data_IF_349408516310
#
_entry.id   IF_349408516310
#
_cell.length_a   1.000
_cell.length_b   1.000
_cell.length_c   1.000
_cell.angle_alpha   90.00
_cell.angle_beta   90.00
_cell.angle_gamma   90.00
#
_symmetry.space_group_name_H-M   'P 1'
#
loop_
_entity.id
_entity.type
_entity.pdbx_description
1 polymer ?
#
# COMPACT_ATOMS: atom_id res chain seq x y z
N UNK A 1 -39.97 6.54 48.18
CA UNK A 1 -40.21 6.11 47.15
C UNK A 1 -40.44 6.97 45.11
N UNK A 2 -40.22 8.65 45.47
CA UNK A 2 -40.13 9.10 44.43
C UNK A 2 -38.75 9.94 44.28
N UNK A 3 -37.66 9.38 44.91
CA UNK A 3 -36.32 9.66 44.83
C UNK A 3 -35.39 8.71 43.96
N UNK A 4 -35.63 7.60 44.01
CA UNK A 4 -35.46 6.44 43.84
C UNK A 4 -35.16 6.31 41.63
N UNK A 5 -36.64 6.40 41.76
CA UNK A 5 -37.44 6.52 40.58
C UNK A 5 -36.61 7.69 39.42
N UNK A 6 -36.20 8.82 39.88
CA UNK A 6 -35.69 9.58 39.60
C UNK A 6 -34.23 9.55 38.64
N UNK A 7 -33.68 8.99 40.07
CA UNK A 7 -31.73 8.49 40.05
C UNK A 7 -32.47 7.12 38.78
N UNK A 8 -33.17 6.10 38.71
CA UNK A 8 -33.39 5.68 37.90
C UNK A 8 -33.45 5.82 35.96
N UNK A 9 -34.21 6.95 36.20
CA UNK A 9 -34.64 7.28 34.93
C UNK A 9 -32.93 8.10 34.26
N UNK A 10 -32.49 9.14 35.06
CA UNK A 10 -31.38 9.59 34.88
C UNK A 10 -30.12 9.05 34.32
N UNK A 11 -29.68 7.59 34.99
CA UNK A 11 -28.87 6.83 35.06
C UNK A 11 -29.29 5.91 33.09
N UNK A 12 -30.69 6.00 33.23
CA UNK A 12 -30.70 5.06 31.65
C UNK A 12 -31.33 6.34 30.37
N UNK A 13 -31.03 7.45 31.11
CA UNK A 13 -30.91 8.50 29.68
C UNK A 13 -29.16 8.76 29.37
N UNK A 14 -28.19 8.00 30.66
CA UNK A 14 -26.40 8.57 30.25
C UNK A 14 -25.93 7.04 29.50
N UNK A 15 -26.95 6.09 29.42
CA UNK A 15 -26.65 4.57 28.80
C UNK A 15 -26.70 5.42 27.02
N UNK A 16 -27.24 6.02 26.63
CA UNK A 16 -27.57 6.12 25.04
C UNK A 16 -26.62 7.37 24.41
N UNK A 17 -25.59 7.29 24.98
CA UNK A 17 -24.94 8.40 24.25
C UNK A 17 -23.25 7.77 24.41
N UNK A 18 -23.06 6.48 23.66
CA UNK A 18 -21.81 5.97 22.86
C UNK A 18 -22.33 4.22 22.45
N UNK A 19 -23.37 4.89 21.29
CA UNK A 19 -23.06 4.52 20.15
C UNK A 19 -22.18 5.22 18.83
N UNK A 20 -21.05 5.29 18.90
CA UNK A 20 -20.03 5.68 18.03
C UNK A 20 -19.91 4.46 17.02
N UNK A 21 -21.56 4.92 15.99
CA UNK A 21 -20.96 3.86 14.60
C UNK A 21 -19.58 4.16 14.31
N UNK A 22 -19.02 3.52 14.20
CA UNK A 22 -17.90 3.25 13.15
C UNK A 22 -18.37 3.27 11.69
N UNK A 23 -18.40 4.79 11.17
CA UNK A 23 -19.32 5.16 9.81
C UNK A 23 -18.20 4.73 8.99
N UNK A 24 -18.48 3.20 8.26
CA UNK A 24 -17.71 3.29 6.97
C UNK A 24 -17.84 4.27 6.04
N UNK A 25 -16.42 5.15 6.18
CA UNK A 25 -16.65 6.28 5.33
C UNK A 25 -16.27 5.71 3.76
N UNK A 26 -17.42 6.38 2.97
CA UNK A 26 -17.84 6.09 1.82
C UNK A 26 -17.02 6.72 1.33
N UNK A 27 -16.25 5.95 -0.11
CA UNK A 27 -15.55 6.63 -0.83
C UNK A 27 -16.06 7.51 -2.06
N UNK A 28 -16.30 8.54 -2.78
CA UNK A 28 -17.10 9.01 -3.20
C UNK A 28 -16.13 9.39 -4.80
N UNK A 29 -16.50 9.40 -6.28
CA UNK A 29 -15.87 9.95 -6.92
C UNK A 29 -15.36 11.81 -6.76
N UNK A 30 -13.87 11.69 -7.33
CA UNK A 30 -13.03 13.21 -7.28
C UNK A 30 -14.28 13.62 -7.93
N UNK A 31 -14.05 15.33 -7.30
CA UNK A 31 -15.00 16.48 -8.13
C UNK A 31 -14.24 16.75 -8.95
N UNK A 32 -12.75 17.13 -8.66
CA UNK A 32 -11.82 17.85 -9.24
C UNK A 32 -10.18 16.73 -9.83
N UNK A 33 -10.54 16.23 -10.45
CA UNK A 33 -9.36 14.99 -10.89
C UNK A 33 -7.91 16.07 -10.96
N UNK A 34 -8.47 16.74 -12.03
CA UNK A 34 -7.14 17.79 -13.09
C UNK A 34 -6.24 18.00 -12.13
N UNK A 35 -7.03 18.84 -10.57
CA UNK A 35 -5.87 18.99 -9.32
C UNK A 35 -5.80 17.96 -8.72
N UNK A 36 -6.04 17.48 -8.38
CA UNK A 36 -5.38 15.82 -7.67
C UNK A 36 -4.44 14.66 -8.69
N UNK A 37 -4.46 15.03 -9.91
CA UNK A 37 -3.13 14.67 -10.40
C UNK A 37 -2.29 15.38 -10.85
N UNK A 38 -2.45 17.09 -10.55
CA UNK A 38 -1.71 18.03 -10.87
C UNK A 38 -0.74 17.48 -9.31
N UNK A 39 -1.21 17.24 -8.58
CA UNK A 39 -0.68 17.20 -6.83
C UNK A 39 0.08 15.88 -6.77
N UNK A 40 -0.72 14.84 -7.12
CA UNK A 40 0.21 13.60 -7.18
C UNK A 40 1.33 13.53 -8.03
N UNK A 41 1.34 14.02 -9.29
CA UNK A 41 2.18 13.95 -10.08
C UNK A 41 3.64 14.75 -9.68
N UNK A 42 3.02 16.12 -8.80
CA UNK A 42 4.22 17.21 -7.90
C UNK A 42 5.02 16.49 -6.56
N UNK A 43 3.82 16.07 -5.76
CA UNK A 43 4.19 14.60 -5.29
C UNK A 43 4.97 13.93 -5.53
N UNK A 44 5.35 12.60 -6.43
CA UNK A 44 5.57 11.79 -7.19
C UNK A 44 7.02 12.37 -7.69
N UNK A 45 7.28 13.76 -8.49
CA UNK A 45 8.46 14.25 -8.88
C UNK A 45 9.71 14.52 -7.70
N UNK A 46 8.93 15.19 -6.53
CA UNK A 46 9.55 15.67 -4.99
C UNK A 46 9.97 14.50 -4.22
N UNK A 47 9.40 13.35 -4.42
CA UNK A 47 9.89 11.76 -3.97
C UNK A 47 11.34 11.40 -4.32
N UNK A 48 12.47 11.48 -3.92
CA UNK A 48 13.36 10.57 -3.80
C UNK A 48 14.03 9.52 -3.71
N UNK A 49 13.19 9.37 -2.13
CA UNK A 49 13.84 8.33 -1.41
C UNK A 49 12.60 8.50 -0.57
N UNK A 50 12.00 6.99 -0.07
CA UNK A 50 11.03 6.81 1.00
C UNK A 50 11.71 5.88 1.90
N UNK A 51 11.76 6.07 2.98
CA UNK A 51 12.46 4.75 4.07
C UNK A 51 11.00 4.45 4.98
N UNK A 52 10.22 3.49 5.03
CA UNK A 52 9.34 2.86 6.35
C UNK A 52 9.19 1.52 6.56
N UNK A 53 8.66 1.56 7.88
CA UNK A 53 7.51 0.21 8.17
C UNK A 53 6.37 -0.21 7.27
N UNK A 54 6.04 -1.35 7.11
CA UNK A 54 5.05 -2.13 6.54
C UNK A 54 4.75 -3.18 7.10
N UNK A 55 3.05 -3.11 7.65
CA UNK A 55 2.08 -4.06 7.53
C UNK A 55 1.52 -4.54 6.62
N UNK A 56 1.53 -5.92 6.18
CA UNK A 56 1.39 -6.63 5.44
C UNK A 56 -0.17 -7.88 5.71
N UNK A 57 -1.01 -7.67 5.31
CA UNK A 57 -2.42 -8.44 5.69
C UNK A 57 -2.53 -9.31 4.25
N UNK A 58 -2.76 -10.36 4.35
CA UNK A 58 -3.29 -11.39 3.35
C UNK A 58 -3.88 -11.79 3.96
N UNK A 59 -5.52 -11.93 2.83
CA UNK A 59 -6.53 -12.45 3.63
C UNK A 59 -7.23 -13.76 2.06
N UNK A 60 -6.91 -14.91 1.88
CA UNK A 60 -7.78 -15.71 1.85
C UNK A 60 -8.90 -16.40 1.74
N UNK A 61 -9.71 -16.14 0.92
CA UNK A 61 -11.08 -16.27 0.62
C UNK A 61 -11.54 -17.84 1.64
N UNK A 62 -10.76 -18.83 1.35
CA UNK A 62 -10.19 -20.19 2.02
C UNK A 62 -9.87 -20.16 3.10
N UNK A 63 -9.49 -18.97 4.07
CA UNK A 63 -8.57 -18.93 5.23
C UNK A 63 -9.54 -18.10 6.00
N UNK A 64 -10.41 -18.33 7.17
CA UNK A 64 -10.78 -17.42 8.06
C UNK A 64 -9.51 -16.74 9.06
N UNK A 65 -8.33 -16.78 8.67
CA UNK A 65 -7.26 -16.24 9.66
C UNK A 65 -6.48 -15.63 8.44
N UNK A 66 -6.55 -14.08 8.80
CA UNK A 66 -5.74 -13.09 8.17
C UNK A 66 -3.90 -13.62 8.47
N UNK A 67 -3.49 -13.60 7.06
CA UNK A 67 -1.62 -13.77 7.20
C UNK A 67 -0.82 -12.32 7.22
N UNK A 68 -0.47 -12.31 8.75
CA UNK A 68 -0.03 -10.83 8.76
C UNK A 68 1.67 -11.03 9.05
N UNK A 69 2.10 -9.94 7.97
CA UNK A 69 3.58 -9.91 7.72
C UNK A 69 4.05 -8.65 8.27
N UNK A 70 5.32 -8.10 8.82
CA UNK A 70 6.03 -7.03 9.05
C UNK A 70 7.26 -7.21 8.43
N UNK A 71 7.68 -5.76 8.05
CA UNK A 71 8.87 -5.56 7.80
C UNK A 71 8.86 -4.06 7.53
N UNK A 72 10.89 -3.76 6.70
CA UNK A 72 11.24 -2.27 6.37
C UNK A 72 11.02 -2.48 4.34
N UNK A 73 10.57 -1.21 4.35
CA UNK A 73 10.45 -0.89 2.85
C UNK A 73 11.69 0.09 3.06
N UNK A 74 12.15 0.26 1.99
CA UNK A 74 12.98 1.36 1.19
C UNK A 74 13.28 1.10 -0.23
N UNK A 75 12.46 2.50 -0.41
CA UNK A 75 12.64 2.79 -1.84
C UNK A 75 13.74 4.30 -2.86
N UNK A 76 14.30 4.31 -3.78
CA UNK A 76 15.48 5.28 -3.86
C UNK A 76 15.28 5.55 -5.51
N UNK A 77 15.18 6.60 -6.08
CA UNK A 77 14.70 6.70 -7.35
C UNK A 77 15.84 5.98 -8.19
N UNK A 78 15.57 5.86 -9.46
CA UNK A 78 16.54 4.53 -10.51
C UNK A 78 15.96 3.25 -10.08
N UNK A 79 14.33 3.17 -9.79
CA UNK A 79 14.17 1.21 -9.74
C UNK A 79 14.99 1.14 -8.37
N UNK A 80 15.33 1.60 -7.52
CA UNK A 80 16.40 0.59 -6.31
C UNK A 80 15.22 0.86 -5.26
N UNK A 81 14.57 -1.29 -4.64
CA UNK A 81 13.58 -1.35 -3.73
C UNK A 81 14.33 -2.36 -2.87
N UNK A 82 14.55 -2.10 -1.59
CA UNK A 82 14.35 -3.32 -0.70
C UNK A 82 13.39 -3.24 0.04
N UNK A 83 12.75 -4.56 -0.01
CA UNK A 83 11.39 -5.04 1.02
C UNK A 83 11.77 -6.43 1.74
N UNK A 84 12.09 -5.85 2.94
CA UNK A 84 12.35 -6.99 3.67
C UNK A 84 11.79 -7.02 5.01
N UNK A 85 10.97 -8.52 4.91
CA UNK A 85 10.24 -9.07 6.05
C UNK A 85 10.73 -9.03 7.24
N UNK A 86 10.44 -9.40 8.11
CA UNK A 86 11.52 -9.76 9.46
C UNK A 86 9.87 -10.68 10.21
N UNK A 87 9.01 -10.71 10.13
CA UNK A 87 8.05 -11.34 11.07
C UNK A 87 6.86 -12.07 10.22
N UNK A 88 6.35 -13.04 9.85
CA UNK A 88 6.75 -14.11 10.91
C UNK A 88 8.00 -14.65 10.02
N UNK A 89 8.01 -14.83 9.15
CA UNK A 89 9.19 -15.33 8.08
C UNK A 89 9.82 -14.24 7.57
N UNK A 90 11.42 -14.37 7.56
CA UNK A 90 12.47 -13.22 7.52
C UNK A 90 12.74 -13.84 6.31
N UNK A 91 12.74 -12.72 4.76
CA UNK A 91 13.20 -13.30 3.48
C UNK A 91 13.15 -11.14 3.50
N UNK A 92 14.27 -11.25 2.06
CA UNK A 92 14.49 -9.79 1.49
C UNK A 92 14.44 -9.98 -0.23
N UNK A 93 13.55 -9.07 -0.34
CA UNK A 93 13.41 -8.94 -2.00
C UNK A 93 14.20 -7.55 -2.33
N UNK A 94 15.36 -7.38 -3.15
CA UNK A 94 15.61 -6.36 -3.62
C UNK A 94 15.81 -6.07 -5.21
N UNK A 95 15.56 -4.97 -5.26
CA UNK A 95 15.41 -4.24 -6.74
C UNK A 95 16.63 -3.67 -7.07
N UNK A 96 17.94 -3.54 -7.51
CA UNK A 96 18.96 -2.91 -7.69
C UNK A 96 19.84 -3.05 -8.89
N UNK A 97 19.69 -1.96 -9.68
CA UNK A 97 20.85 -1.61 -10.86
C UNK A 97 20.36 -2.81 -11.87
N UNK A 98 18.68 -3.17 -11.92
CA UNK A 98 18.56 -4.20 -13.06
C UNK A 98 18.57 -5.76 -12.25
N UNK A 99 18.47 -6.00 -11.46
CA UNK A 99 18.72 -7.46 -10.94
C UNK A 99 17.64 -7.39 -9.53
N UNK A 100 17.11 -8.29 -9.93
CA UNK A 100 15.95 -8.77 -8.69
C UNK A 100 16.61 -9.70 -8.21
N UNK A 101 16.44 -9.73 -6.86
CA UNK A 101 17.77 -10.73 -5.71
C UNK A 101 16.56 -11.06 -4.52
N UNK A 102 15.81 -11.95 -4.56
CA UNK A 102 15.37 -12.63 -3.60
C UNK A 102 16.75 -13.38 -2.60
N UNK A 103 16.71 -13.34 -1.09
CA UNK A 103 17.24 -13.71 0.25
C UNK A 103 16.34 -14.20 0.84
N UNK A 104 16.51 -15.50 1.00
CA UNK A 104 15.87 -16.91 2.23
C UNK A 104 16.75 -17.53 3.09
N UNK A 105 16.87 -17.17 4.06
CA UNK A 105 17.81 -18.29 4.98
C UNK A 105 19.03 -18.21 4.11
N UNK A 106 19.74 -17.99 3.92
CA UNK A 106 20.89 -18.02 3.42
C UNK A 106 21.03 -18.27 2.23
N UNK A 107 19.61 -18.46 1.10
CA UNK A 107 19.89 -18.91 -0.21
C UNK A 107 19.54 -17.80 -0.70
N UNK A 108 20.34 -17.41 -1.68
CA UNK A 108 19.73 -16.26 -2.43
C UNK A 108 19.86 -16.86 -3.98
N UNK A 109 18.87 -16.21 -4.96
CA UNK A 109 18.37 -16.09 -5.77
C UNK A 109 18.27 -14.76 -6.64
N UNK A 110 18.88 -14.62 -7.72
CA UNK A 110 19.29 -13.59 -8.56
C UNK A 110 18.72 -13.37 -9.97
N UNK A 111 18.02 -12.87 -10.33
CA UNK A 111 17.72 -13.01 -11.88
C UNK A 111 18.19 -11.26 -12.45
N UNK A 112 18.12 -11.29 -13.74
CA UNK A 112 17.81 -10.30 -14.31
C UNK A 112 16.32 -9.96 -14.72
N UNK A 113 16.06 -8.62 -14.12
CA UNK A 113 14.39 -8.43 -13.92
C UNK A 113 13.32 -8.45 -15.65
N UNK A 114 14.21 -7.96 -16.68
CA UNK A 114 14.39 -7.82 -17.94
C UNK A 114 14.08 -9.43 -18.61
N UNK A 115 14.58 -10.52 -17.79
CA UNK A 115 14.53 -12.05 -18.37
C UNK A 115 13.47 -12.28 -18.39
N UNK A 116 12.72 -11.76 -17.23
CA UNK A 116 11.11 -12.60 -16.51
C UNK A 116 10.04 -11.59 -16.39
N UNK A 117 9.09 -11.40 -17.87
CA UNK A 117 8.01 -10.70 -18.18
C UNK A 117 7.23 -10.17 -16.75
N UNK A 118 6.71 -11.34 -15.74
CA UNK A 118 6.01 -11.21 -15.14
C UNK A 118 6.50 -10.56 -14.02
N UNK A 119 8.04 -10.94 -13.34
CA UNK A 119 8.45 -10.15 -12.25
C UNK A 119 8.92 -8.55 -12.86
N UNK A 120 9.21 -8.31 -14.48
CA UNK A 120 9.30 -7.15 -14.77
C UNK A 120 7.76 -6.09 -14.36
N UNK A 121 6.62 -6.80 -14.87
CA UNK A 121 5.56 -6.42 -14.91
C UNK A 121 4.96 -6.16 -13.59
N UNK A 122 5.36 -6.93 -12.70
CA UNK A 122 5.20 -6.68 -10.92
C UNK A 122 6.00 -5.47 -10.19
N UNK A 123 7.59 -5.82 -10.63
CA UNK A 123 7.87 -4.51 -10.34
C UNK A 123 7.70 -3.14 -11.00
N UNK A 124 7.11 -2.98 -12.54
CA UNK A 124 6.90 -1.55 -12.70
C UNK A 124 5.35 -1.43 -12.26
N UNK A 125 4.53 -2.51 -11.61
CA UNK A 125 3.65 -2.30 -10.45
C UNK A 125 3.59 -1.05 -9.18
N UNK A 126 4.57 -2.03 -8.50
CA UNK A 126 5.02 -1.63 -7.35
C UNK A 126 5.83 -0.11 -6.96
N UNK A 127 6.21 -0.16 -8.60
CA UNK A 127 7.13 1.23 -8.69
C UNK A 127 6.46 2.44 -8.75
N UNK A 128 5.58 2.21 -9.87
CA UNK A 128 4.51 3.07 -10.12
C UNK A 128 3.44 3.21 -9.15
N UNK A 129 2.98 1.87 -8.17
CA UNK A 129 1.92 2.44 -6.76
C UNK A 129 2.67 3.22 -6.03
N UNK A 130 3.81 3.56 -5.96
CA UNK A 130 5.03 3.90 -4.95
C UNK A 130 5.38 5.67 -5.18
N UNK A 131 5.45 5.78 -6.24
CA UNK A 131 6.14 7.12 -7.34
C UNK A 131 4.75 7.84 -7.76
N UNK A 132 3.13 6.73 -7.64
CA UNK A 132 2.43 7.81 -8.00
C UNK A 132 2.52 7.87 -9.49
N UNK A 133 3.11 7.03 -10.10
CA UNK A 133 3.15 7.44 -11.89
C UNK A 133 2.36 6.42 -12.84
N UNK A 134 1.27 6.59 -12.06
CA UNK A 134 0.10 5.46 -12.78
C UNK A 134 -0.65 6.79 -13.54
N UNK A 135 -0.80 8.14 -13.52
CA UNK A 135 -1.50 8.76 -14.13
C UNK A 135 -1.41 8.49 -15.41
N UNK A 136 -2.06 8.52 -16.13
CA UNK A 136 -2.10 8.14 -18.01
C UNK A 136 -1.36 7.59 -18.41
N UNK A 137 -0.88 6.32 -17.51
CA UNK A 137 -0.49 5.09 -17.55
C UNK A 137 -1.18 4.35 -18.34
N UNK A 138 -0.66 4.07 -20.00
CA UNK A 138 -1.55 2.95 -20.61
C UNK A 138 -1.92 1.44 -19.71
N UNK A 139 -0.63 1.17 -19.57
CA UNK A 139 -1.24 0.00 -18.84
C UNK A 139 -2.33 -0.03 -17.92
N UNK A 140 -3.10 0.97 -17.59
CA UNK A 140 -4.12 0.66 -16.64
C UNK A 140 -5.27 1.77 -16.66
N UNK A 141 -6.36 1.08 -16.29
CA UNK A 141 -7.74 2.51 -16.12
C UNK A 141 -7.87 2.82 -15.03
N UNK A 142 -7.29 4.23 -14.54
CA UNK A 142 -7.33 4.54 -13.50
C UNK A 142 -8.79 4.71 -12.95
N UNK A 143 -9.21 5.14 -11.61
CA UNK A 143 -10.28 5.70 -11.24
C UNK A 143 -10.15 6.57 -10.13
N UNK A 144 -10.66 7.51 -9.71
CA UNK A 144 -9.82 8.48 -8.39
C UNK A 144 -11.48 8.53 -7.55
N UNK A 145 -11.30 8.00 -6.28
CA UNK A 145 -12.34 8.78 -5.58
C UNK A 145 -11.91 9.28 -4.11
N UNK A 146 -12.38 9.64 -3.13
CA UNK A 146 -11.81 10.33 -1.75
C UNK A 146 -13.06 10.79 -0.89
N UNK A 147 -12.68 9.96 0.31
CA UNK A 147 -13.45 10.61 1.69
C UNK A 147 -12.90 11.70 2.18
N UNK A 148 -13.41 11.79 3.55
CA UNK A 148 -13.64 13.21 4.06
C UNK A 148 -11.33 13.47 4.31
N UNK A 149 -10.55 12.11 4.32
CA UNK A 149 -9.52 12.62 4.59
C UNK A 149 -8.33 12.16 4.15
N UNK A 150 -8.74 11.03 2.83
CA UNK A 150 -8.05 10.09 1.98
C UNK A 150 -8.33 10.18 0.58
N UNK A 151 -7.46 10.59 -0.62
CA UNK A 151 -7.69 10.01 -1.59
C UNK A 151 -7.26 8.48 -2.14
N UNK A 152 -8.10 7.82 -3.12
CA UNK A 152 -8.27 6.60 -3.48
C UNK A 152 -8.09 6.35 -4.86
N UNK A 153 -7.15 6.17 -5.79
CA UNK A 153 -6.70 5.49 -7.16
C UNK A 153 -7.08 3.84 -6.99
N UNK A 154 -7.76 3.37 -7.94
CA UNK A 154 -8.07 2.32 -8.18
C UNK A 154 -7.85 2.38 -9.05
N UNK A 155 -6.92 1.24 -9.99
CA UNK A 155 -6.00 0.78 -10.98
C UNK A 155 -6.38 -0.58 -11.67
N UNK A 156 -7.24 -0.69 -12.81
CA UNK A 156 -7.39 -1.63 -13.34
C UNK A 156 -6.64 -1.95 -14.31
N UNK A 157 -5.57 -3.10 -15.08
CA UNK A 157 -5.23 -3.25 -15.19
C UNK A 157 -5.46 -3.51 -16.80
N UNK A 158 -4.84 -3.27 -18.24
CA UNK A 158 -5.35 -2.91 -19.40
C UNK A 158 -4.63 -4.70 -20.05
N UNK A 159 -3.64 -5.44 -19.37
CA UNK A 159 -3.10 -6.45 -20.11
C UNK A 159 -3.70 -7.26 -19.55
N UNK A 160 -4.48 -8.76 -19.95
CA UNK A 160 -4.89 -9.84 -20.16
C UNK A 160 -4.36 -10.60 -19.53
N UNK A 161 -2.88 -10.97 -18.84
CA UNK A 161 -2.31 -11.76 -18.97
C UNK A 161 -1.79 -11.65 -17.26
N UNK A 162 -2.02 -9.94 -17.15
CA UNK A 162 -1.84 -9.39 -15.71
C UNK A 162 -3.32 -9.51 -14.91
N UNK A 163 -4.72 -9.35 -15.60
CA UNK A 163 -5.76 -9.35 -15.15
C UNK A 163 -5.97 -11.11 -14.29
N UNK A 164 -5.53 -12.02 -14.82
CA UNK A 164 -5.32 -13.79 -14.67
C UNK A 164 -5.03 -13.44 -13.03
N UNK A 165 -4.08 -12.56 -12.53
CA UNK A 165 -3.77 -12.62 -11.29
C UNK A 165 -3.47 -11.62 -10.63
N UNK A 166 -3.76 -10.47 -10.75
CA UNK A 166 -4.63 -9.08 -10.33
C UNK A 166 -5.77 -8.55 -10.92
N UNK A 167 -6.49 -7.77 -10.24
CA UNK A 167 -7.86 -7.51 -10.80
C UNK A 167 -7.99 -6.18 -10.87
N UNK A 168 -7.62 -5.38 -9.31
CA UNK A 168 -7.30 -4.64 -9.41
C UNK A 168 -5.99 -3.85 -8.20
N UNK A 169 -5.72 -2.62 -8.61
CA UNK A 169 -4.81 -1.91 -7.76
C UNK A 169 -5.32 -0.73 -6.39
N UNK A 170 -5.77 -0.95 -5.72
CA UNK A 170 -6.52 0.35 -4.63
C UNK A 170 -5.11 0.87 -3.89
N UNK A 171 -5.20 2.32 -4.58
CA UNK A 171 -3.01 3.13 -3.49
C UNK A 171 -3.84 3.97 -2.67
N UNK A 172 -4.34 4.45 -1.79
CA UNK A 172 -5.15 5.40 -0.70
C UNK A 172 -3.40 6.47 -0.65
N UNK A 173 -4.29 7.61 -0.41
CA UNK A 173 -3.11 8.53 0.02
C UNK A 173 -4.17 9.57 0.85
N UNK A 174 -2.99 9.84 1.77
CA UNK A 174 -3.38 11.40 2.67
C UNK A 174 -3.50 12.69 1.57
N UNK A 175 -4.90 13.20 2.26
CA UNK A 175 -5.24 14.40 1.28
C UNK A 175 -4.23 15.98 2.27
N UNK A 176 -3.68 15.77 2.75
CA UNK A 176 -2.79 16.37 3.52
C UNK A 176 -1.40 17.12 2.87
N UNK A 177 -0.69 15.41 2.99
CA UNK A 177 0.26 15.46 2.63
C UNK A 177 0.53 14.60 1.08
N UNK A 178 -0.28 14.19 0.40
CA UNK A 178 -0.35 13.34 -1.26
C UNK A 178 0.56 11.58 -0.88
N UNK A 179 0.94 11.58 0.43
CA UNK A 179 1.67 10.40 0.75
C UNK A 179 0.85 8.78 0.88
N UNK A 180 1.34 8.16 -0.06
CA UNK A 180 0.84 6.78 -0.07
C UNK A 180 0.79 5.68 1.00
N UNK A 181 -0.59 5.72 1.84
CA UNK A 181 -0.71 5.44 3.53
C UNK A 181 -0.80 3.71 2.80
N UNK A 182 -1.54 3.48 1.97
CA UNK A 182 -2.05 1.93 2.13
C UNK A 182 -1.90 1.85 0.64
N UNK A 183 -1.90 0.08 0.48
CA UNK A 183 -1.96 -0.21 -1.24
C UNK A 183 -2.69 -1.56 -0.78
N UNK A 184 -3.55 -1.66 -1.79
CA UNK A 184 -4.56 -3.19 -1.51
C UNK A 184 -4.15 -3.58 -3.10
N UNK A 185 -3.78 -4.76 -3.53
CA UNK A 185 -4.00 -5.70 -4.33
C UNK A 185 -5.31 -6.95 -4.43
N UNK A 186 -5.92 -6.60 -5.34
CA UNK A 186 -7.46 -7.96 -5.28
C UNK A 186 -6.71 -8.63 -6.38
N UNK A 187 -6.89 -10.02 -5.94
CA UNK A 187 -6.70 -10.90 -6.52
C UNK A 187 -8.33 -11.87 -7.03
N UNK A 188 -7.73 -12.48 -8.37
CA UNK A 188 -9.27 -13.08 -8.79
C UNK A 188 -9.97 -14.57 -7.43
N UNK A 189 -10.85 -14.04 -7.01
CA UNK A 189 -11.39 -15.63 -6.11
C UNK A 189 -11.62 -14.53 -5.09
N UNK A 190 -11.57 -13.10 -4.94
CA UNK A 190 -11.82 -12.20 -3.21
C UNK A 190 -10.89 -12.57 -2.59
N UNK A 191 -9.83 -13.29 -2.76
CA UNK A 191 -8.51 -12.59 -2.50
C UNK A 191 -7.84 -11.51 -2.57
N UNK A 192 -6.96 -10.91 -1.28
CA UNK A 192 -6.37 -9.77 -1.29
C UNK A 192 -5.45 -9.21 -0.34
N UNK A 193 -4.41 -8.80 -0.81
CA UNK A 193 -3.60 -8.21 -0.21
C UNK A 193 -3.33 -6.87 0.38
N UNK A 194 -3.45 -6.55 1.78
CA UNK A 194 -3.19 -5.33 1.79
C UNK A 194 -2.16 -5.00 2.74
N UNK A 195 -1.48 -3.48 2.19
CA UNK A 195 0.09 -2.93 2.77
C UNK A 195 0.15 -1.80 3.46
N UNK A 196 0.08 -2.00 4.51
CA UNK A 196 0.00 -0.33 5.24
C UNK A 196 1.21 -0.08 5.87
N UNK A 197 1.76 1.12 4.99
CA UNK A 197 2.67 1.76 5.47
C UNK A 197 3.09 2.58 7.28
N UNK A 198 3.56 2.75 7.84
CA UNK A 198 3.83 3.19 8.92
C UNK A 198 5.23 4.29 9.29
N UNK A 199 5.47 5.24 9.95
CA UNK A 199 6.62 5.64 10.20
C UNK A 199 7.40 6.36 9.29
N UNK A 200 7.04 6.86 7.78
CA UNK A 200 7.62 7.05 6.91
C UNK A 200 8.77 8.07 6.82
N UNK A 201 9.38 8.19 6.06
CA UNK A 201 10.59 9.43 6.35
C UNK A 201 10.74 9.26 4.47
N UNK A 202 11.03 10.38 3.90
CA UNK A 202 11.32 10.89 3.13
C UNK A 202 12.28 11.68 2.49
N UNK A 203 12.87 11.76 1.52
CA UNK A 203 13.95 12.43 1.07
C UNK A 203 15.28 12.35 1.89
N UNK A 204 15.41 10.97 2.49
CA UNK A 204 16.97 10.57 3.04
C UNK A 204 17.95 10.52 2.31
N UNK A 205 19.04 10.64 2.20
CA UNK A 205 19.99 10.18 1.45
C UNK A 205 20.60 9.09 1.18
N UNK A 206 19.94 7.91 0.47
CA UNK A 206 19.95 6.34 0.83
C UNK A 206 21.46 6.37 -0.20
N UNK A 207 22.41 5.32 0.50
CA UNK A 207 23.64 5.00 0.02
C UNK A 207 23.19 3.61 -0.87
N UNK A 208 24.47 3.46 -1.83
CA UNK A 208 23.98 1.80 -2.78
C UNK A 208 23.59 0.57 -1.52
N UNK A 209 25.23 0.25 -0.69
CA UNK A 209 24.44 -0.54 0.51
C UNK A 209 23.51 -0.83 1.12
N UNK A 210 22.81 0.08 1.25
CA UNK A 210 21.50 0.03 1.98
C UNK A 210 20.34 -0.98 0.94
N UNK A 211 20.49 -1.29 -0.49
CA UNK A 211 20.32 -2.21 -0.92
C UNK A 211 20.55 -3.39 -1.50
N UNK A 212 21.89 -3.47 -0.63
CA UNK A 212 22.63 -4.92 -1.03
C UNK A 212 21.98 -5.75 0.33
N UNK A 213 22.92 -7.33 0.26
CA UNK A 213 22.24 -8.30 0.83
C UNK A 213 23.26 -8.20 2.37
N UNK A 214 22.20 -8.41 3.16
CA UNK A 214 22.79 -8.02 4.22
C UNK A 214 23.65 -9.34 4.85
N UNK A 215 25.28 -9.37 4.95
CA UNK A 215 25.86 -10.50 4.76
C UNK A 215 26.26 -10.79 6.44
N UNK A 216 25.83 -10.14 7.37
CA UNK A 216 26.31 -10.23 8.64
C UNK A 216 25.42 -11.65 9.29
#
# INVERSE_FOLDING_TARGET
MKSNVQILIMLLLFAWSSMSYAQDQEFNPVTDINNLKSKLVAHANSTFSIEANFVQEKHLWMLEEVLISKGEFLFRKENNVKWQYTSPIKYTIIIHKGLFTIVNNEKVKEFNIDSNPLFSEINKMIVTAIRGDFIDNPDFKSEFFEDQYNYMARLVPTNINVNSILENIEIYFNKQNMQVIKVVFHEPGDDFTSITFLNKKLNLELSDDRFLIDTR
#
